data_IF_452991155666
#
_entry.id   IF_452991155666
#
_cell.length_a   1.000
_cell.length_b   1.000
_cell.length_c   1.000
_cell.angle_alpha   90.00
_cell.angle_beta   90.00
_cell.angle_gamma   90.00
#
_symmetry.space_group_name_H-M   'P 1'
#
loop_
_entity.id
_entity.type
_entity.pdbx_description
1 polymer ?
#
# COMPACT_ATOMS: atom_id res chain seq x y z
N UNK A 1 -17.22 -38.93 46.57
CA UNK A 1 -18.26 -37.97 48.29
C UNK A 1 -17.09 -36.87 48.54
N UNK A 2 -16.72 -35.79 47.93
CA UNK A 2 -16.67 -34.32 48.71
C UNK A 2 -17.36 -33.18 47.96
N UNK A 3 -18.09 -32.34 48.62
CA UNK A 3 -19.17 -31.63 48.34
C UNK A 3 -17.91 -30.24 48.48
N UNK A 4 -18.31 -28.80 47.62
CA UNK A 4 -17.44 -27.86 47.55
C UNK A 4 -19.05 -27.03 47.58
N UNK A 5 -18.68 -25.91 49.01
CA UNK A 5 -19.59 -25.14 48.80
C UNK A 5 -19.55 -23.74 47.99
N UNK A 6 -20.33 -23.40 47.19
CA UNK A 6 -20.29 -21.98 46.62
C UNK A 6 -20.81 -20.86 47.68
N UNK A 7 -19.61 -20.17 47.73
CA UNK A 7 -19.90 -18.64 47.99
C UNK A 7 -20.74 -17.31 47.37
N UNK A 8 -21.05 -16.54 47.36
CA UNK A 8 -21.82 -15.76 47.17
C UNK A 8 -21.37 -14.67 47.17
N UNK A 9 -20.64 -13.86 46.48
CA UNK A 9 -20.28 -11.98 47.19
C UNK A 9 -21.08 -11.28 46.19
N UNK A 10 -22.01 -11.02 47.14
CA UNK A 10 -22.61 -9.74 45.99
C UNK A 10 -22.06 -8.49 46.46
N UNK A 11 -21.72 -7.66 45.27
CA UNK A 11 -21.07 -6.49 45.69
C UNK A 11 -22.17 -5.46 45.11
N UNK A 12 -22.72 -4.72 46.46
CA UNK A 12 -23.37 -3.68 46.11
C UNK A 12 -22.70 -2.23 45.25
N UNK A 13 -23.43 -1.75 43.86
CA UNK A 13 -22.47 -0.91 43.63
C UNK A 13 -23.28 0.79 43.51
N UNK A 14 -22.78 1.50 44.37
CA UNK A 14 -23.20 2.89 45.05
C UNK A 14 -23.22 3.64 43.88
N UNK A 15 -24.39 3.80 42.98
CA UNK A 15 -23.84 5.07 41.86
C UNK A 15 -24.14 6.50 42.00
N UNK A 16 -23.08 7.20 42.25
CA UNK A 16 -23.21 8.52 43.09
C UNK A 16 -23.26 9.40 41.87
N UNK A 17 -24.71 10.00 41.53
CA UNK A 17 -24.74 11.44 40.84
C UNK A 17 -24.28 12.62 40.98
N UNK A 18 -23.37 13.14 40.36
CA UNK A 18 -23.33 14.28 40.33
C UNK A 18 -23.92 15.10 39.80
N UNK A 19 -24.58 15.91 40.18
CA UNK A 19 -25.64 16.88 39.44
C UNK A 19 -24.35 18.18 38.74
N UNK A 20 -23.88 18.18 38.05
CA UNK A 20 -23.39 19.75 37.20
C UNK A 20 -24.18 20.62 36.94
N UNK A 21 -24.13 21.69 37.65
CA UNK A 21 -25.25 23.05 37.63
C UNK A 21 -24.51 24.03 36.71
N UNK A 22 -24.54 24.11 35.28
CA UNK A 22 -24.35 25.24 34.63
C UNK A 22 -25.12 26.19 34.84
N UNK A 23 -24.26 27.02 34.99
CA UNK A 23 -24.39 28.65 35.65
C UNK A 23 -24.42 29.39 34.08
N UNK A 24 -25.17 29.98 33.50
CA UNK A 24 -25.66 30.60 32.12
C UNK A 24 -25.19 32.32 32.68
N UNK A 25 -24.06 32.50 32.06
CA UNK A 25 -23.70 34.40 32.27
C UNK A 25 -23.52 34.45 31.18
N UNK A 26 -24.79 35.60 31.03
CA UNK A 26 -25.17 36.47 29.95
C UNK A 26 -24.33 37.41 29.67
N UNK A 27 -22.87 37.34 29.08
CA UNK A 27 -22.36 38.72 28.87
C UNK A 27 -22.27 39.08 27.32
N UNK A 28 -23.37 40.27 27.26
CA UNK A 28 -23.66 41.29 26.27
C UNK A 28 -22.41 41.66 25.99
N UNK A 29 -21.17 41.31 25.04
CA UNK A 29 -20.53 42.24 24.22
C UNK A 29 -20.84 42.47 22.72
N UNK A 30 -20.78 43.90 22.68
CA UNK A 30 -20.66 44.27 21.07
C UNK A 30 -19.70 43.58 20.06
N UNK A 31 -20.40 43.47 18.81
CA UNK A 31 -19.23 43.50 17.38
C UNK A 31 -18.29 44.71 17.04
N UNK A 32 -17.33 43.76 17.06
CA UNK A 32 -16.37 44.40 16.18
C UNK A 32 -15.57 43.39 15.14
N UNK A 33 -16.13 43.96 14.10
CA UNK A 33 -15.91 43.48 12.72
C UNK A 33 -14.37 43.84 12.57
N UNK A 34 -13.62 42.61 12.67
CA UNK A 34 -12.58 42.86 11.77
C UNK A 34 -11.69 41.42 12.19
N UNK A 35 -11.80 40.56 11.71
CA UNK A 35 -10.44 39.44 11.86
C UNK A 35 -10.90 38.48 10.52
N UNK A 36 -9.86 39.39 9.66
CA UNK A 36 -10.18 38.90 7.69
C UNK A 36 -8.87 37.24 7.99
N UNK A 37 -10.19 36.25 8.19
CA UNK A 37 -9.22 34.74 8.55
C UNK A 37 -8.21 34.68 6.83
N UNK A 38 -6.68 34.58 7.23
CA UNK A 38 -5.80 34.53 6.06
C UNK A 38 -6.03 32.69 6.67
N UNK A 39 -7.03 32.20 5.74
CA UNK A 39 -7.21 31.06 5.94
C UNK A 39 -6.00 30.04 4.80
N UNK A 40 -4.89 29.65 4.83
CA UNK A 40 -4.26 29.57 3.89
C UNK A 40 -4.82 28.57 2.84
N UNK A 41 -4.48 28.68 1.51
CA UNK A 41 -5.02 28.40 0.63
C UNK A 41 -5.40 27.08 0.43
N UNK A 42 -5.72 26.25 0.59
CA UNK A 42 -6.08 24.88 0.59
C UNK A 42 -5.22 24.42 -0.96
N UNK A 43 -4.39 23.83 -0.82
CA UNK A 43 -3.80 22.70 -1.83
C UNK A 43 -5.20 22.30 -2.35
N UNK A 44 -4.73 22.17 -3.92
CA UNK A 44 -6.10 21.61 -4.83
C UNK A 44 -5.93 19.84 -4.26
N UNK A 45 -7.17 19.85 -3.69
CA UNK A 45 -7.28 18.08 -2.98
C UNK A 45 -7.34 17.54 -4.10
N UNK A 46 -6.93 16.74 -4.15
CA UNK A 46 -6.42 15.59 -5.12
C UNK A 46 -7.10 14.51 -5.04
N UNK A 47 -8.54 14.19 -5.42
CA UNK A 47 -9.40 12.96 -5.00
C UNK A 47 -8.81 11.85 -4.97
N UNK A 48 -8.79 11.48 -4.19
CA UNK A 48 -8.16 10.02 -3.44
C UNK A 48 -9.02 8.78 -4.40
N UNK A 49 -8.36 8.10 -4.96
CA UNK A 49 -9.27 6.73 -5.38
C UNK A 49 -9.34 5.59 -4.30
N UNK A 50 -10.62 5.34 -4.13
CA UNK A 50 -10.12 4.63 -2.72
C UNK A 50 -10.84 2.75 -3.50
N UNK A 51 -9.77 2.21 -2.93
CA UNK A 51 -9.71 0.83 -4.13
C UNK A 51 -9.62 -0.63 -3.02
N UNK A 52 -9.53 -1.57 -3.33
CA UNK A 52 -9.87 -2.69 -2.88
C UNK A 52 -8.42 -2.99 -2.14
N UNK A 53 -8.09 -3.76 -1.32
CA UNK A 53 -6.84 -3.89 -0.53
C UNK A 53 -5.95 -5.76 -2.01
N UNK A 54 -6.78 -5.86 -2.48
CA UNK A 54 -6.38 -6.55 -3.75
C UNK A 54 -6.91 -5.56 -4.67
N UNK A 55 -6.32 -5.51 -6.12
CA UNK A 55 -6.91 -4.98 -7.50
C UNK A 55 -6.05 -5.78 -8.81
N UNK A 56 -6.05 -5.68 -9.49
CA UNK A 56 -5.77 -6.52 -10.98
C UNK A 56 -4.98 -5.08 -11.54
N UNK A 57 -3.51 -5.17 -11.83
CA UNK A 57 -2.69 -4.60 -12.72
C UNK A 57 -2.33 -4.92 -13.74
N UNK A 58 -2.64 -3.67 -14.48
CA UNK A 58 -1.57 -3.90 -16.10
C UNK A 58 -0.02 -3.66 -16.12
N UNK A 59 0.60 -4.38 -15.89
CA UNK A 59 2.24 -4.68 -15.88
C UNK A 59 3.05 -4.37 -17.39
N UNK A 60 3.59 -3.10 -18.22
CA UNK A 60 4.34 -2.77 -19.44
C UNK A 60 2.97 -2.61 -20.25
N UNK A 61 3.55 -4.09 -20.82
CA UNK A 61 2.29 -3.69 -22.19
C UNK A 61 2.31 -5.61 -22.51
N UNK A 62 1.58 -5.96 -21.15
CA UNK A 62 1.29 -7.56 -21.15
C UNK A 62 -0.34 -7.24 -20.84
N UNK A 63 -1.17 -8.18 -22.11
CA UNK A 63 -2.33 -8.30 -22.12
C UNK A 63 -3.06 -9.04 -20.64
N UNK A 64 -2.20 -9.52 -19.94
CA UNK A 64 -2.62 -10.38 -19.01
C UNK A 64 -2.44 -9.46 -17.35
N UNK A 65 -3.69 -9.42 -16.57
CA UNK A 65 -3.68 -8.15 -15.76
C UNK A 65 -3.82 -9.09 -14.61
N UNK A 66 -2.76 -9.26 -13.69
CA UNK A 66 -2.27 -10.05 -12.22
C UNK A 66 -3.35 -9.43 -11.01
N UNK A 67 -3.61 -10.63 -10.41
CA UNK A 67 -4.00 -9.55 -8.94
C UNK A 67 -2.71 -9.41 -8.51
N UNK A 68 -2.61 -7.81 -7.47
CA UNK A 68 -1.84 -7.45 -7.00
C UNK A 68 -2.35 -7.18 -5.53
N UNK A 69 -1.63 -7.36 -4.46
CA UNK A 69 -1.98 -6.89 -2.97
C UNK A 69 -1.31 -5.19 -2.51
N UNK A 70 -2.23 -4.46 -2.43
CA UNK A 70 -2.00 -3.21 -2.07
C UNK A 70 -1.32 -2.93 -0.70
N UNK A 71 -0.26 -2.87 -0.35
CA UNK A 71 0.15 -3.18 1.10
C UNK A 71 0.89 -1.96 1.42
N UNK A 72 0.36 -1.24 2.41
CA UNK A 72 0.45 -0.17 3.12
C UNK A 72 1.41 -0.14 4.06
N UNK A 73 2.27 -1.26 4.49
CA UNK A 73 3.21 -1.83 5.23
C UNK A 73 4.44 -1.66 4.61
N UNK A 74 4.71 -1.70 3.34
CA UNK A 74 5.68 -1.87 2.86
C UNK A 74 5.86 -0.70 1.80
N UNK A 75 7.04 -0.26 2.12
CA UNK A 75 7.76 0.95 1.53
C UNK A 75 7.81 0.86 -0.31
N UNK A 76 8.13 0.11 -0.71
CA UNK A 76 8.52 -0.50 -2.06
C UNK A 76 7.74 -1.26 -2.81
N UNK A 77 7.38 -0.94 -4.23
CA UNK A 77 6.48 -2.41 -4.69
C UNK A 77 7.66 -3.62 -4.92
N UNK A 78 6.94 -4.99 -5.00
CA UNK A 78 7.80 -6.17 -5.21
C UNK A 78 6.92 -6.63 -6.59
N UNK A 79 7.32 -7.35 -7.32
CA UNK A 79 6.81 -8.28 -8.87
C UNK A 79 7.64 -9.31 -8.39
N UNK A 80 7.08 -10.57 -8.90
CA UNK A 80 7.89 -11.68 -9.03
C UNK A 80 8.28 -12.06 -10.53
N UNK A 81 9.36 -12.45 -10.76
CA UNK A 81 10.60 -11.96 -11.70
C UNK A 81 11.52 -13.15 -11.24
N UNK A 82 11.93 -14.01 -12.50
CA UNK A 82 13.00 -14.10 -13.15
C UNK A 82 14.28 -13.86 -13.60
N UNK A 83 15.80 -13.65 -12.51
CA UNK A 83 16.84 -12.53 -13.10
C UNK A 83 17.51 -13.58 -14.67
N UNK A 84 17.49 -13.08 -15.70
CA UNK A 84 17.81 -13.91 -16.70
C UNK A 84 19.82 -13.74 -17.00
N UNK A 85 19.93 -12.26 -16.09
CA UNK A 85 21.34 -12.23 -16.56
C UNK A 85 21.47 -10.26 -16.41
N UNK A 86 22.64 -10.36 -15.49
CA UNK A 86 22.95 -8.54 -15.34
C UNK A 86 24.09 -8.16 -16.71
N UNK A 87 24.47 -7.23 -16.35
CA UNK A 87 25.61 -6.56 -17.50
C UNK A 87 26.06 -5.18 -17.49
N UNK A 88 26.80 -4.45 -17.68
CA UNK A 88 27.17 -3.68 -17.76
C UNK A 88 27.39 -2.78 -18.67
N UNK A 89 26.93 -1.63 -18.53
CA UNK A 89 27.15 -1.16 -20.11
C UNK A 89 27.03 0.84 -19.36
N UNK A 90 28.32 1.50 -19.94
CA UNK A 90 28.64 2.49 -20.14
C UNK A 90 28.88 3.16 -18.41
N UNK A 91 28.99 2.71 -17.78
CA UNK A 91 28.91 2.47 -16.24
C UNK A 91 27.63 2.07 -15.30
N UNK A 92 26.50 2.21 -16.51
CA UNK A 92 25.48 1.64 -15.83
C UNK A 92 25.19 0.42 -15.44
N UNK A 93 24.60 -0.15 -14.13
CA UNK A 93 24.02 -1.87 -14.46
C UNK A 93 22.84 -1.85 -15.18
N UNK A 94 22.65 -3.01 -16.00
CA UNK A 94 21.40 -3.42 -16.14
C UNK A 94 21.14 -4.75 -15.82
N UNK A 95 19.48 -5.02 -16.05
CA UNK A 95 19.06 -6.27 -15.66
C UNK A 95 18.37 -6.87 -16.99
N UNK A 96 18.31 -8.20 -17.14
CA UNK A 96 17.41 -8.80 -18.19
C UNK A 96 16.48 -9.96 -17.19
N UNK A 97 15.33 -9.33 -17.13
CA UNK A 97 14.20 -10.67 -16.21
C UNK A 97 13.39 -11.10 -17.11
N UNK A 98 12.76 -11.97 -16.21
CA UNK A 98 11.65 -13.08 -17.10
C UNK A 98 10.40 -12.28 -16.19
N UNK A 99 9.06 -11.61 -16.70
CA UNK A 99 7.91 -11.93 -15.67
C UNK A 99 6.96 -12.89 -16.39
N UNK A 100 6.30 -13.50 -15.61
CA UNK A 100 5.07 -14.66 -16.06
C UNK A 100 4.57 -14.53 -15.19
N UNK A 101 2.91 -14.93 -15.19
CA UNK A 101 1.83 -14.41 -14.37
C UNK A 101 0.85 -15.72 -15.08
N UNK A 102 1.17 -15.83 -15.90
CA UNK A 102 0.15 -17.35 -16.09
C UNK A 102 0.54 -17.72 -17.85
N UNK A 103 1.25 -19.02 -17.92
CA UNK A 103 1.80 -18.92 -19.27
C UNK A 103 0.84 -19.43 -20.35
N UNK A 104 -0.76 -19.98 -19.98
CA UNK A 104 -1.64 -20.35 -20.58
C UNK A 104 -2.40 -18.90 -21.36
N UNK A 105 -2.40 -18.12 -20.52
CA UNK A 105 -2.76 -16.67 -20.84
C UNK A 105 -2.20 -15.60 -21.58
N UNK A 106 -0.70 -16.15 -22.10
CA UNK A 106 0.62 -15.67 -22.68
C UNK A 106 0.67 -13.85 -21.55
N UNK A 107 0.95 -14.83 -20.29
CA UNK A 107 1.26 -13.32 -19.69
C UNK A 107 3.16 -13.58 -18.89
N UNK A 108 3.41 -13.50 -19.92
CA UNK A 108 4.66 -13.41 -19.90
C UNK A 108 5.72 -12.26 -20.61
N UNK A 109 6.66 -11.72 -19.88
CA UNK A 109 7.30 -11.15 -21.20
C UNK A 109 8.66 -10.57 -20.34
N UNK A 110 9.99 -10.92 -21.18
CA UNK A 110 11.07 -10.45 -20.84
C UNK A 110 11.31 -8.55 -21.11
N UNK A 111 11.98 -8.05 -19.87
CA UNK A 111 12.04 -7.24 -19.63
C UNK A 111 13.49 -6.73 -19.52
N UNK A 112 14.28 -5.86 -20.05
CA UNK A 112 15.16 -5.18 -19.57
C UNK A 112 15.20 -3.78 -19.37
N UNK A 113 16.42 -3.61 -18.32
CA UNK A 113 15.98 -2.07 -17.42
C UNK A 113 17.43 -1.91 -16.99
N UNK A 114 17.53 -0.72 -16.22
CA UNK A 114 18.73 -0.15 -15.85
C UNK A 114 18.25 -0.40 -14.53
N UNK A 115 19.50 -0.69 -13.52
CA UNK A 115 19.42 -0.68 -12.09
C UNK A 115 19.29 0.11 -11.30
N UNK A 116 18.10 0.57 -10.72
CA UNK A 116 18.88 1.89 -10.39
C UNK A 116 19.36 1.93 -8.66
N UNK A 117 19.03 0.68 -8.23
CA UNK A 117 19.72 0.43 -7.00
C UNK A 117 19.58 -1.15 -6.02
N UNK A 118 20.45 -1.55 -5.57
CA UNK A 118 20.33 -2.82 -4.75
C UNK A 118 19.70 -2.44 -3.31
N UNK A 119 18.56 -3.38 -3.10
CA UNK A 119 18.53 -3.17 -1.47
C UNK A 119 18.52 -4.87 -1.00
N UNK A 120 18.99 -4.44 0.52
CA UNK A 120 19.28 -5.68 1.37
C UNK A 120 17.92 -5.94 2.12
N UNK A 121 17.91 -7.32 1.87
CA UNK A 121 16.32 -7.98 3.09
C UNK A 121 17.34 -8.82 3.77
N UNK A 122 16.71 -8.29 5.55
CA UNK A 122 16.91 -9.45 6.36
C UNK A 122 16.32 -10.66 6.31
N UNK A 123 16.77 -11.82 6.39
CA UNK A 123 16.28 -12.96 6.46
C UNK A 123 15.55 -13.46 8.00
N UNK A 124 14.64 -13.50 7.97
CA UNK A 124 13.58 -14.04 9.58
C UNK A 124 14.48 -14.64 10.08
N UNK A 125 14.90 -14.81 11.37
CA UNK A 125 15.70 -15.88 11.86
C UNK A 125 16.84 -15.04 12.53
N UNK A 126 17.75 -13.69 12.52
CA UNK A 126 18.34 -12.97 12.89
C UNK A 126 19.85 -13.68 12.14
N UNK A 127 19.83 -14.19 10.91
CA UNK A 127 20.65 -14.49 10.27
C UNK A 127 21.46 -13.38 9.43
N UNK A 128 22.98 -13.14 9.60
CA UNK A 128 23.51 -12.34 8.89
C UNK A 128 23.42 -11.84 7.59
N UNK A 129 23.23 -12.71 6.79
CA UNK A 129 22.95 -12.73 5.34
C UNK A 129 22.01 -11.84 5.34
N UNK A 130 22.22 -10.97 3.88
CA UNK A 130 21.23 -10.25 3.41
C UNK A 130 21.07 -11.19 1.94
N UNK A 131 19.68 -11.14 1.97
CA UNK A 131 19.35 -10.94 0.59
C UNK A 131 19.75 -10.01 -0.32
N UNK A 132 20.19 -9.82 -1.45
CA UNK A 132 19.85 -8.73 -2.36
C UNK A 132 19.17 -8.66 -3.38
N UNK A 133 18.35 -7.48 -3.64
CA UNK A 133 17.20 -7.47 -4.94
C UNK A 133 17.93 -6.55 -5.32
N UNK A 134 17.53 -6.84 -6.79
CA UNK A 134 17.65 -5.08 -8.11
C UNK A 134 16.00 -4.72 -8.16
N UNK A 135 16.58 -3.02 -7.69
CA UNK A 135 15.15 -2.53 -7.86
C UNK A 135 15.37 -2.19 -9.39
N UNK A 136 14.54 -2.05 -9.99
CA UNK A 136 13.93 -1.05 -11.80
C UNK A 136 13.01 -0.42 -11.39
N UNK A 137 12.87 0.46 -12.30
CA UNK A 137 11.70 1.29 -12.62
C UNK A 137 10.81 0.31 -13.72
N UNK A 138 9.32 0.38 -13.10
CA UNK A 138 8.58 -0.41 -14.36
C UNK A 138 7.22 0.85 -13.92
N UNK A 139 6.72 0.40 -15.09
CA UNK A 139 5.43 1.06 -15.57
C UNK A 139 4.30 0.17 -15.07
N UNK A 140 2.92 0.92 -14.14
CA UNK A 140 1.94 -0.28 -14.25
C UNK A 140 0.65 0.67 -14.52
N UNK A 141 -0.70 0.02 -14.89
CA UNK A 141 -1.32 0.68 -15.11
C UNK A 141 -2.91 0.00 -13.97
N UNK A 142 -2.88 0.59 -12.64
CA UNK A 142 -3.91 0.48 -11.52
C UNK A 142 -5.11 1.51 -11.35
N UNK A 143 -6.18 1.05 -11.35
CA UNK A 143 -7.25 2.20 -11.44
C UNK A 143 -7.61 2.83 -12.35
N UNK A 144 -7.15 2.39 -13.72
CA UNK A 144 -6.77 3.40 -15.07
C UNK A 144 -6.00 4.68 -14.76
N UNK A 145 -4.91 4.35 -13.88
CA UNK A 145 -3.82 5.65 -13.71
C UNK A 145 -2.76 4.65 -14.16
N UNK A 146 -1.74 5.22 -15.12
CA UNK A 146 -0.40 5.37 -15.43
C UNK A 146 0.55 5.47 -14.25
N UNK A 147 1.63 4.95 -13.52
CA UNK A 147 1.87 4.81 -12.52
C UNK A 147 3.49 4.47 -12.66
N UNK A 148 5.02 4.84 -13.03
CA UNK A 148 5.83 4.72 -13.40
C UNK A 148 6.82 4.69 -11.68
N UNK A 149 7.02 3.52 -10.93
CA UNK A 149 7.76 3.62 -9.94
C UNK A 149 9.05 2.68 -9.85
N UNK A 150 10.15 2.89 -8.51
CA UNK A 150 10.25 1.36 -8.17
C UNK A 150 9.74 0.23 -7.93
N UNK A 151 10.36 -0.43 -8.40
CA UNK A 151 9.63 -1.76 -8.01
C UNK A 151 11.33 -3.21 -7.92
N UNK A 152 11.09 -3.68 -6.95
CA UNK A 152 12.04 -4.82 -6.44
C UNK A 152 12.04 -5.92 -7.45
N UNK A 153 12.58 -7.10 -8.08
CA UNK A 153 12.36 -8.30 -8.82
C UNK A 153 12.89 -8.85 -7.30
N UNK A 154 12.09 -9.97 -7.40
CA UNK A 154 12.14 -11.07 -6.55
C UNK A 154 11.36 -11.83 -6.69
N UNK A 155 11.61 -13.24 -6.44
CA UNK A 155 11.14 -14.79 -5.90
C UNK A 155 9.84 -14.49 -5.38
N UNK A 156 8.57 -14.50 -5.94
CA UNK A 156 7.14 -14.63 -5.42
C UNK A 156 6.44 -16.04 -4.88
N UNK A 157 7.18 -16.79 -6.10
CA UNK A 157 6.32 -17.83 -5.93
C UNK A 157 5.45 -18.71 -5.09
N UNK A 158 6.41 -18.25 -3.87
CA UNK A 158 5.50 -18.80 -2.72
C UNK A 158 4.22 -18.01 -1.93
N UNK A 159 4.23 -16.74 -2.49
CA UNK A 159 3.20 -15.40 -2.18
C UNK A 159 1.92 -15.61 -2.85
N UNK A 160 0.78 -15.63 -1.89
CA UNK A 160 -0.76 -15.34 -2.88
C UNK A 160 -0.57 -14.60 -3.79
N UNK A 161 -0.13 -13.72 -4.37
CA UNK A 161 0.29 -12.60 -4.99
C UNK A 161 1.81 -12.24 -5.75
N UNK A 162 1.31 -12.50 -7.00
CA UNK A 162 2.69 -12.18 -7.46
C UNK A 162 3.20 -10.64 -7.40
N UNK A 163 2.46 -10.06 -7.37
CA UNK A 163 2.61 -8.50 -7.21
C UNK A 163 2.38 -7.79 -5.72
N UNK A 164 3.02 -7.08 -5.27
CA UNK A 164 2.94 -6.24 -3.98
C UNK A 164 3.22 -4.71 -4.42
N UNK A 165 1.99 -3.67 -4.25
CA UNK A 165 2.08 -2.46 -4.47
C UNK A 165 2.52 -1.52 -3.06
N UNK A 166 3.82 -1.27 -3.33
CA UNK A 166 3.86 -0.37 -1.61
C UNK A 166 3.28 1.15 -1.38
N UNK A 167 3.69 1.43 -0.08
CA UNK A 167 3.09 2.80 0.27
C UNK A 167 4.27 4.06 -1.08
N UNK A 168 4.92 3.89 -1.50
CA UNK A 168 5.76 5.12 -2.79
C UNK A 168 4.65 5.01 -3.87
N UNK A 169 3.73 3.79 -4.35
CA UNK A 169 2.82 3.88 -5.23
C UNK A 169 1.66 4.30 -5.09
N UNK A 170 1.60 4.25 -3.68
CA UNK A 170 0.23 4.64 -3.15
C UNK A 170 -0.56 5.80 -3.19
N UNK A 171 0.97 6.46 -1.86
CA UNK A 171 0.88 8.12 -1.56
C UNK A 171 0.55 8.65 -2.99
N UNK A 172 -0.46 9.43 -2.05
CA UNK A 172 -0.65 10.95 -3.09
C UNK A 172 -2.46 10.66 -3.84
N UNK A 173 -2.24 9.13 -4.55
CA UNK A 173 -3.60 8.58 -5.41
C UNK A 173 -4.15 7.84 -4.75
N UNK A 174 -4.06 6.93 -3.65
CA UNK A 174 -5.09 5.77 -3.71
C UNK A 174 -4.85 6.00 -2.07
N UNK A 175 -6.16 5.15 -1.57
CA UNK A 175 -6.92 4.48 -0.05
C UNK A 175 -7.35 3.77 0.36
N UNK A 176 -6.62 2.58 0.94
CA UNK A 176 -7.04 0.84 0.69
C UNK A 176 -8.49 0.80 1.58
N UNK A 177 -9.54 0.12 0.69
CA UNK A 177 -10.73 -0.08 1.55
C UNK A 177 -10.16 -1.42 1.78
N UNK A 178 -9.84 -1.95 2.97
CA UNK A 178 -9.47 -3.46 3.30
C UNK A 178 -10.83 -4.43 3.10
N UNK A 179 -12.00 -3.63 2.85
CA UNK A 179 -12.84 -4.62 2.94
C UNK A 179 -13.47 -5.43 1.38
N UNK A 180 -12.94 -4.88 0.61
CA UNK A 180 -12.82 -5.27 -0.43
C UNK A 180 -11.65 -5.57 -1.76
N UNK A 181 -12.31 -6.09 -2.73
CA UNK A 181 -10.95 -6.50 -3.62
C UNK A 181 -11.94 -6.19 -5.33
N UNK A 182 -10.87 -5.82 -5.80
CA UNK A 182 -11.35 -5.81 -7.37
C UNK A 182 -12.38 -4.66 -7.67
N UNK A 183 -11.90 -3.59 -7.59
CA UNK A 183 -13.07 -2.54 -7.48
C UNK A 183 -12.92 -1.39 -8.07
N UNK A 184 -11.58 -1.57 -8.89
CA UNK A 184 -11.26 -0.47 -10.49
C UNK A 184 -10.70 -1.47 -11.56
N UNK A 185 -11.19 -1.02 -12.72
CA UNK A 185 -10.72 -1.44 -14.09
C UNK A 185 -8.98 -1.73 -14.02
N UNK A 186 -8.01 -2.26 -14.28
CA UNK A 186 -6.84 -2.69 -14.31
C UNK A 186 -6.08 -1.74 -15.71
N UNK A 187 -6.86 -1.26 -17.00
CA UNK A 187 -6.59 -0.78 -18.21
C UNK A 187 -6.98 0.45 -18.00
N UNK A 188 -5.42 1.60 -18.27
CA UNK A 188 -5.32 2.51 -18.59
C UNK A 188 -5.50 2.68 -19.48
N UNK A 189 -6.54 3.97 -20.27
CA UNK A 189 -7.01 4.58 -21.45
C UNK A 189 -5.67 5.13 -21.73
N UNK A 190 -5.46 4.72 -23.21
CA UNK A 190 -4.33 5.15 -24.28
C UNK A 190 -5.16 6.53 -24.50
N UNK A 191 -4.71 7.33 -23.90
CA UNK A 191 -4.77 9.28 -24.35
C UNK A 191 -4.21 9.10 -25.76
#
# INVERSE_FOLDING_TARGET
MRAMIFAAFAALCVINLTACVTTQTTNDVTQNDTDSANTPPSAPEQPYKVMGWVERVQVGTLDFTPPAKLDSGAKTSSIDAEIIRTFKENDQEYIVFRVSFDEKEGGEQIFEAPITRWVRIKRKGGDKDYIRRPVVEMTFCIGGDRIKEEVNLSDREHFTYPILIGRNMLKDNILIDSSKTFTHSPSCLTK
#
